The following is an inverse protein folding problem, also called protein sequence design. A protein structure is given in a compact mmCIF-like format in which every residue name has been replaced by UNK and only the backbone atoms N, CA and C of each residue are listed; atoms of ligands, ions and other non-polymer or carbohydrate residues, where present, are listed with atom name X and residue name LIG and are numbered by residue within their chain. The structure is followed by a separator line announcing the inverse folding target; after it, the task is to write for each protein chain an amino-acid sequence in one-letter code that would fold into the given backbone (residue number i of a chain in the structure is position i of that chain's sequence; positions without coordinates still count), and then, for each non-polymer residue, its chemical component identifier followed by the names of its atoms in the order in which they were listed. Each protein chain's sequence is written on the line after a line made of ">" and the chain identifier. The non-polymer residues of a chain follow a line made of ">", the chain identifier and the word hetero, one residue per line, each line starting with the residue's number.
data_IF_094991602584
#
_entry.id   IF_094991602584
#
_cell.length_a   1.000
_cell.length_b   1.000
_cell.length_c   1.000
_cell.angle_alpha   90.00
_cell.angle_beta   90.00
_cell.angle_gamma   90.00
#
_symmetry.space_group_name_H-M   'P 1'
#
loop_
_entity.id
_entity.type
_entity.pdbx_description
1 polymer ?
#
# COMPACT_ATOMS: atom_id res chain seq x y z
N UNK A 1 0.46 -2.66 10.01
CA UNK A 1 1.01 -1.86 9.68
C UNK A 1 1.24 -0.86 8.85
N UNK A 2 1.86 0.25 8.95
CA UNK A 2 1.28 1.87 8.57
C UNK A 2 3.08 1.92 8.52
N UNK A 3 2.27 3.21 7.04
CA UNK A 3 3.69 3.75 6.25
C UNK A 3 3.54 4.67 5.48
N UNK A 4 3.94 5.99 5.12
CA UNK A 4 3.69 7.21 3.94
C UNK A 4 4.88 7.64 3.57
N UNK A 5 4.93 8.27 2.76
CA UNK A 5 5.76 8.92 2.03
C UNK A 5 5.25 9.90 0.94
N UNK A 6 6.11 10.57 0.36
CA UNK A 6 5.88 12.01 -0.64
C UNK A 6 6.21 11.61 -1.89
N UNK A 7 5.32 12.12 -2.82
CA UNK A 7 5.34 11.20 -4.19
C UNK A 7 4.59 12.99 -4.99
N UNK A 8 6.20 13.19 -5.59
CA UNK A 8 6.29 14.46 -6.88
C UNK A 8 7.41 15.08 -6.20
N UNK A 9 7.90 16.38 -6.99
CA UNK A 9 8.96 17.54 -6.88
C UNK A 9 8.07 18.35 -7.05
N UNK A 10 7.68 19.16 -8.15
CA UNK A 10 6.48 20.24 -7.86
C UNK A 10 5.65 20.37 -6.89
N UNK A 11 4.34 19.40 -7.12
CA UNK A 11 3.27 19.16 -6.58
C UNK A 11 3.15 18.13 -5.98
N UNK A 12 3.56 17.81 -5.06
CA UNK A 12 3.57 16.75 -3.47
C UNK A 12 2.48 16.11 -2.68
N UNK A 13 2.53 15.44 -3.27
CA UNK A 13 1.38 14.19 -2.78
C UNK A 13 1.61 13.52 -1.10
N UNK A 14 0.81 13.27 0.07
CA UNK A 14 1.55 12.39 0.92
C UNK A 14 0.19 11.10 0.48
N UNK A 15 1.16 10.12 0.29
CA UNK A 15 0.46 8.55 0.86
C UNK A 15 0.92 8.35 1.51
N UNK A 16 -0.59 7.50 2.71
CA UNK A 16 -0.55 6.89 3.74
C UNK A 16 -1.48 5.72 3.77
N UNK A 17 -0.33 4.71 3.93
CA UNK A 17 -0.81 3.18 4.07
C UNK A 17 -1.40 2.77 5.46
N UNK A 18 -2.27 2.14 5.62
CA UNK A 18 -2.80 1.65 6.76
C UNK A 18 -3.12 0.00 6.52
N UNK A 19 -2.81 -0.78 7.22
CA UNK A 19 -3.55 -2.09 7.79
C UNK A 19 -3.23 -2.70 8.53
N UNK A 20 -4.48 -3.07 9.11
CA UNK A 20 -4.61 -4.31 10.53
C UNK A 20 -5.25 -5.36 10.42
N UNK A 21 -3.92 -6.48 10.49
CA UNK A 21 -3.82 -8.12 10.45
C UNK A 21 -4.92 -8.72 10.91
N UNK A 22 -5.22 -8.12 12.11
CA UNK A 22 -6.19 -9.12 12.68
C UNK A 22 -7.52 -8.55 12.20
N UNK A 23 -7.70 -7.43 12.11
CA UNK A 23 -9.20 -7.19 11.41
C UNK A 23 -9.31 -7.62 10.01
N UNK A 24 -8.34 -7.12 9.23
CA UNK A 24 -7.94 -7.46 7.52
C UNK A 24 -8.45 -6.04 7.24
N UNK A 25 -8.40 -4.61 8.03
CA UNK A 25 -8.86 -3.54 7.21
C UNK A 25 -7.49 -2.83 6.73
N UNK A 26 -7.48 -2.78 5.35
CA UNK A 26 -6.68 -2.42 4.61
C UNK A 26 -7.41 -0.20 4.48
N UNK A 27 -6.67 0.86 4.27
CA UNK A 27 -6.74 2.00 4.27
C UNK A 27 -5.83 2.33 3.23
N UNK A 28 -5.79 2.90 1.80
CA UNK A 28 -5.26 4.01 1.28
C UNK A 28 -5.56 5.45 1.64
N UNK A 29 -4.91 6.58 1.84
CA UNK A 29 -5.31 7.85 1.64
C UNK A 29 -4.09 8.71 0.98
N UNK A 30 -4.80 9.79 0.06
CA UNK A 30 -4.05 10.87 -0.18
C UNK A 30 -3.95 12.04 0.12
N UNK A 31 -2.99 12.79 0.78
CA UNK A 31 -3.72 14.04 0.88
C UNK A 31 -4.43 13.84 2.15
N UNK A 32 -4.74 12.87 3.14
CA UNK A 32 -5.78 12.86 4.09
C UNK A 32 -7.14 12.46 3.07
N UNK A 33 -7.13 11.85 2.06
CA UNK A 33 -8.50 11.67 1.39
C UNK A 33 -8.42 10.01 1.53
N UNK A 34 -9.18 8.72 1.70
CA UNK A 34 -9.43 7.88 1.43
C UNK A 34 -9.52 7.46 -0.16
N UNK A 35 -8.46 6.60 -0.65
CA UNK A 35 -8.35 6.28 -2.41
C UNK A 35 -8.87 4.59 -2.46
N UNK A 36 -8.49 3.87 -1.29
CA UNK A 36 -8.68 2.28 -1.48
C UNK A 36 -9.09 2.05 -0.07
N UNK A 37 -10.40 1.73 0.37
CA UNK A 37 -10.21 0.91 1.73
C UNK A 37 -10.73 -0.98 1.20
N UNK A 38 -10.27 -1.68 2.08
CA UNK A 38 -10.35 -3.02 1.89
C UNK A 38 -10.68 -3.50 3.12
N UNK A 39 -11.10 -4.66 3.17
CA UNK A 39 -11.75 -5.15 3.96
C UNK A 39 -11.74 -6.93 3.82
N UNK A 40 -10.28 -7.56 4.60
CA UNK A 40 -10.22 -9.09 3.99
C UNK A 40 -10.44 -9.94 5.36
N UNK A 41 -10.78 -10.44 5.76
CA UNK A 41 -11.26 -11.14 7.12
C UNK A 41 -10.04 -12.57 6.50
N UNK A 42 -10.66 -13.03 5.78
CA UNK A 42 -9.72 -14.41 4.70
C UNK A 42 -9.10 -14.00 3.15
N UNK A 43 -8.38 -14.23 2.82
CA UNK A 43 -7.85 -13.93 1.78
C UNK A 43 -6.59 -15.24 1.32
N UNK A 44 -7.04 -15.85 0.28
CA UNK A 44 -6.67 -17.32 -0.73
C UNK A 44 -6.10 -16.37 -1.23
N UNK A 45 -5.37 -15.12 -1.63
CA UNK A 45 -4.56 -14.56 -2.37
C UNK A 45 -3.40 -13.59 -2.14
N UNK A 46 -1.88 -14.39 -2.08
CA UNK A 46 -0.41 -14.08 -1.70
C UNK A 46 -0.61 -13.01 -1.65
N UNK A 47 -0.85 -12.47 -2.85
CA UNK A 47 0.14 -10.96 -3.46
C UNK A 47 -1.52 -10.19 -4.19
N UNK A 48 -1.20 -8.87 -3.50
CA UNK A 48 -1.93 -7.72 -3.71
C UNK A 48 -1.76 -6.70 -3.93
N UNK A 49 -2.68 -5.92 -5.52
CA UNK A 49 -1.95 -4.94 -5.79
C UNK A 49 -2.98 -3.92 -5.81
N UNK A 50 -2.74 -2.58 -5.43
CA UNK A 50 -3.73 -1.90 -5.73
C UNK A 50 -3.07 -0.58 -6.28
N UNK A 51 -3.50 -0.19 -7.32
CA UNK A 51 -3.29 1.05 -8.60
C UNK A 51 -4.10 2.17 -7.96
N UNK A 52 -3.42 3.57 -8.08
CA UNK A 52 -4.26 4.80 -8.16
C UNK A 52 -3.44 5.48 -8.53
N UNK A 53 -3.51 6.74 -9.03
CA UNK A 53 -2.90 7.85 -9.65
C UNK A 53 -3.13 9.15 -8.52
N UNK A 54 -1.88 9.52 -8.31
CA UNK A 54 -2.03 10.90 -7.75
C UNK A 54 -1.70 12.30 -8.53
N UNK A 55 -1.80 13.35 -7.91
CA UNK A 55 -1.43 14.76 -8.47
C UNK A 55 -2.58 15.17 -9.18
N UNK A 56 -2.37 16.48 -9.37
CA UNK A 56 -3.14 16.54 -10.61
C UNK A 56 -2.50 17.63 -11.95
N UNK A 57 -1.76 18.67 -11.75
CA UNK A 57 -0.61 19.37 -12.15
C UNK A 57 0.48 17.66 -13.08
N UNK A 58 0.83 17.44 -11.65
CA UNK A 58 1.82 16.41 -11.82
C UNK A 58 1.42 15.35 -10.86
N UNK A 59 1.27 14.46 -12.19
CA UNK A 59 0.62 13.39 -12.04
C UNK A 59 1.31 12.11 -11.91
N UNK A 60 1.21 11.22 -10.73
CA UNK A 60 2.63 9.61 -10.91
C UNK A 60 0.96 8.33 -10.59
N UNK A 61 1.75 7.56 -11.16
CA UNK A 61 0.96 6.31 -11.34
C UNK A 61 1.36 5.56 -10.04
N UNK A 62 0.86 5.03 -8.73
CA UNK A 62 1.43 4.83 -7.91
C UNK A 62 0.45 2.68 -7.36
N UNK A 63 1.79 2.42 -7.65
CA UNK A 63 1.06 0.58 -7.22
C UNK A 63 1.78 0.53 -6.06
N UNK A 64 0.93 -0.36 -5.17
CA UNK A 64 1.81 -0.84 -3.65
C UNK A 64 0.81 -2.31 -3.89
N UNK A 65 2.23 -2.88 -3.78
CA UNK A 65 1.95 -4.49 -3.80
C UNK A 65 2.51 -5.05 -2.38
N UNK A 66 1.02 -5.90 -2.26
CA UNK A 66 1.48 -6.66 -0.68
C UNK A 66 1.53 -7.93 -1.16
N UNK A 67 2.09 -8.55 -0.22
CA UNK A 67 2.65 -9.83 -0.58
C UNK A 67 2.84 -10.29 0.67
N UNK A 68 2.37 -11.08 1.03
CA UNK A 68 1.53 -12.50 2.38
C UNK A 68 2.82 -13.79 2.04
N UNK A 69 3.26 -14.15 3.11
CA UNK A 69 3.75 -14.95 2.93
C UNK A 69 2.75 -16.14 3.69
N UNK A 70 2.99 -17.20 3.37
CA UNK A 70 2.45 -18.76 3.59
C UNK A 70 2.89 -19.05 4.55
N UNK A 71 2.32 -19.50 5.63
CA UNK A 71 3.33 -20.33 6.65
C UNK A 71 2.19 -21.18 7.31
N UNK A 72 2.80 -22.15 7.86
CA UNK A 72 1.52 -23.28 9.05
C UNK A 72 0.91 -22.82 9.95
N UNK A 73 2.23 -21.52 10.99
CA UNK A 73 1.98 -21.46 11.97
C UNK A 73 2.06 -20.00 12.49
N UNK A 74 1.16 -19.31 12.70
CA UNK A 74 0.87 -17.63 13.08
C UNK A 74 0.75 -16.67 12.06
N UNK A 75 1.23 -15.46 12.34
CA UNK A 75 1.02 -14.59 11.73
C UNK A 75 2.60 -14.15 11.56
N UNK A 76 2.69 -13.55 10.27
CA UNK A 76 4.32 -13.59 9.54
C UNK A 76 3.98 -12.05 8.77
N UNK A 77 5.22 -11.60 9.06
CA UNK A 77 5.56 -10.24 8.07
C UNK A 77 4.78 -10.40 6.65
N UNK A 78 4.45 -8.81 6.29
CA UNK A 78 3.99 -9.12 4.65
C UNK A 78 5.32 -7.82 3.97
N UNK A 79 5.15 -8.22 2.68
CA UNK A 79 5.96 -7.41 2.35
C UNK A 79 5.49 -6.57 1.13
N UNK A 80 6.00 -4.91 1.19
CA UNK A 80 5.16 -4.27 0.50
C UNK A 80 6.05 -3.62 -0.30
N UNK A 81 5.91 -3.45 -1.75
CA UNK A 81 6.51 -2.55 -2.86
C UNK A 81 5.54 -1.53 -3.11
N UNK A 82 6.71 -0.82 -3.20
CA UNK A 82 5.62 0.87 -3.83
C UNK A 82 6.56 1.01 -5.25
N UNK A 83 5.84 1.06 -5.82
CA UNK A 83 6.01 1.48 -7.25
C UNK A 83 5.74 2.92 -7.81
N UNK A 84 6.09 3.78 -8.21
CA UNK A 84 5.87 4.84 -8.82
C UNK A 84 6.46 5.28 -10.28
N UNK A 85 5.45 5.40 -10.96
CA UNK A 85 5.50 5.53 -12.55
C UNK A 85 6.48 4.12 -13.01
N UNK A 86 5.86 3.07 -12.43
CA UNK A 86 6.76 1.79 -13.26
C UNK A 86 8.29 1.07 -12.50
N UNK A 87 8.76 2.48 -11.28
CA UNK A 87 9.66 2.24 -10.98
C UNK A 87 9.60 1.88 -9.24
N UNK A 88 10.32 0.74 -9.21
CA UNK A 88 10.37 0.30 -7.60
C UNK A 88 11.04 1.50 -6.51
N UNK A 89 10.22 2.38 -6.15
CA UNK A 89 10.93 3.43 -5.09
C UNK A 89 11.24 3.02 -3.12
N UNK A 90 10.38 2.10 -3.12
CA UNK A 90 10.45 1.55 -1.85
C UNK A 90 9.81 0.27 -1.35
N UNK A 91 10.44 -0.64 -0.52
CA UNK A 91 10.11 -1.57 0.07
C UNK A 91 10.48 -1.68 1.75
N UNK A 92 8.89 -2.19 2.15
CA UNK A 92 8.45 -2.30 3.23
C UNK A 92 7.97 -3.66 3.97
N UNK A 93 8.83 -4.25 5.77
CA UNK A 93 8.56 -5.06 5.76
C UNK A 93 7.31 -5.33 7.46
N UNK A 94 6.61 -5.77 7.47
CA UNK A 94 6.02 -5.75 8.66
C UNK A 94 4.35 -6.64 8.79
N UNK A 95 3.84 -6.50 9.61
CA UNK A 95 2.52 -7.08 9.81
C UNK A 95 1.63 -6.40 9.80
#
# INVERSE_FOLDING_TARGET
>A
MQFSFTVGTGEQNRVEFSFDQFAGNLEIKVDGQPVVKDFRMLSLFLTKRYEFTVGVQEQHQIIIEKKRKLFLAGFRPQRYRIFIDGQLAQTYEGS
#
